data_IF_246024981472
#
_entry.id   IF_246024981472
#
_cell.length_a   1.000
_cell.length_b   1.000
_cell.length_c   1.000
_cell.angle_alpha   90.00
_cell.angle_beta   90.00
_cell.angle_gamma   90.00
#
_symmetry.space_group_name_H-M   'P 1'
#
loop_
_entity.id
_entity.type
_entity.pdbx_description
1 polymer ?
#
# COMPACT_ATOMS: atom_id res chain seq x y z
N UNK A 1 -39.69 23.83 -11.35
CA UNK A 1 -39.49 23.59 -10.79
C UNK A 1 -38.23 22.59 -10.63
N UNK A 2 -37.57 23.09 -9.97
CA UNK A 2 -36.31 22.44 -9.69
C UNK A 2 -35.45 21.88 -10.00
N UNK A 3 -34.17 22.80 -10.31
CA UNK A 3 -32.89 22.33 -10.65
C UNK A 3 -32.22 21.31 -9.15
N UNK A 4 -30.95 19.96 -9.47
CA UNK A 4 -30.63 19.61 -8.41
C UNK A 4 -29.24 21.09 -8.44
N UNK A 5 -28.98 21.05 -6.62
CA UNK A 5 -27.89 21.62 -6.16
C UNK A 5 -26.41 21.54 -6.60
N UNK A 6 -25.60 21.92 -7.24
CA UNK A 6 -24.28 21.85 -7.40
C UNK A 6 -23.56 21.86 -6.34
N UNK A 7 -23.61 21.18 -5.09
CA UNK A 7 -22.84 20.96 -3.86
C UNK A 7 -22.06 19.58 -3.40
N UNK A 8 -21.29 19.14 -4.75
CA UNK A 8 -20.39 17.71 -4.16
C UNK A 8 -19.27 17.67 -5.61
N UNK A 9 -18.45 18.27 -5.09
CA UNK A 9 -17.16 18.04 -5.93
C UNK A 9 -16.25 16.96 -5.26
N UNK A 10 -17.10 16.17 -6.07
CA UNK A 10 -16.14 14.43 -6.22
C UNK A 10 -14.50 14.93 -5.70
N UNK A 11 -14.09 14.71 -4.50
CA UNK A 11 -12.44 13.88 -4.33
C UNK A 11 -11.86 13.43 -5.54
N UNK A 12 -12.15 12.51 -5.99
CA UNK A 12 -11.90 11.87 -7.00
C UNK A 12 -11.30 12.39 -8.32
N UNK A 13 -11.80 13.45 -8.34
CA UNK A 13 -10.69 14.33 -9.75
C UNK A 13 -9.75 15.10 -9.88
N UNK A 14 -9.61 14.87 -8.10
CA UNK A 14 -7.74 15.02 -8.18
C UNK A 14 -6.72 14.57 -7.93
N UNK A 15 -7.02 13.03 -8.41
CA UNK A 15 -5.96 12.05 -8.79
C UNK A 15 -5.51 12.28 -10.14
N UNK A 16 -5.62 12.63 -11.18
CA UNK A 16 -5.17 12.85 -12.42
C UNK A 16 -3.89 14.21 -12.33
N UNK A 17 -3.74 14.77 -11.32
CA UNK A 17 -2.24 15.71 -11.24
C UNK A 17 -0.59 15.41 -10.41
N UNK A 18 -1.02 13.98 -10.12
CA UNK A 18 0.29 13.63 -9.35
C UNK A 18 1.78 13.24 -10.08
N UNK A 19 1.50 13.28 -11.06
CA UNK A 19 3.24 13.36 -11.62
C UNK A 19 3.70 14.15 -12.64
N UNK A 20 3.20 15.56 -12.69
CA UNK A 20 4.47 16.64 -12.98
C UNK A 20 4.87 17.69 -11.94
N UNK A 21 6.14 17.17 -11.69
CA UNK A 21 7.41 18.08 -11.50
C UNK A 21 6.74 18.96 -10.15
N UNK A 22 7.37 18.40 -9.20
CA UNK A 22 7.34 19.67 -7.40
C UNK A 22 8.74 19.79 -7.76
N UNK A 23 8.71 20.81 -8.19
CA UNK A 23 9.79 22.25 -8.24
C UNK A 23 9.26 23.23 -9.38
N UNK A 24 8.50 24.44 -9.46
CA UNK A 24 8.75 25.40 -9.41
C UNK A 24 8.71 26.63 -8.51
N UNK A 25 9.67 27.43 -8.56
CA UNK A 25 9.96 28.43 -7.51
C UNK A 25 9.43 29.87 -8.59
N UNK A 26 8.70 30.39 -8.27
CA UNK A 26 8.41 31.59 -8.33
C UNK A 26 8.54 32.58 -7.59
N UNK A 27 10.08 33.48 -7.96
CA UNK A 27 10.26 34.43 -7.19
C UNK A 27 9.29 35.83 -7.80
N UNK A 28 8.81 36.65 -6.95
CA UNK A 28 8.68 37.90 -7.17
C UNK A 28 9.09 39.03 -6.13
N UNK A 29 9.78 40.24 -6.84
CA UNK A 29 10.56 40.69 -6.31
C UNK A 29 9.38 42.08 -5.81
N UNK A 30 9.45 42.78 -4.35
CA UNK A 30 8.76 43.37 -4.03
C UNK A 30 9.48 44.57 -3.79
N UNK A 31 9.49 45.90 -4.20
CA UNK A 31 10.01 46.92 -4.18
C UNK A 31 11.11 47.49 -2.71
N UNK A 32 10.60 46.55 -2.10
CA UNK A 32 11.67 47.06 -0.33
C UNK A 32 12.53 45.68 -0.04
N UNK A 33 13.36 45.32 -1.26
CA UNK A 33 14.30 44.16 -1.36
C UNK A 33 14.36 43.38 -0.15
N UNK A 34 13.49 43.09 0.35
CA UNK A 34 13.24 41.42 0.80
C UNK A 34 12.61 40.69 0.25
N UNK A 35 13.46 39.77 -0.57
CA UNK A 35 13.33 38.27 -1.03
C UNK A 35 12.54 37.45 0.05
N UNK A 36 11.30 37.79 0.17
CA UNK A 36 10.33 36.73 0.75
C UNK A 36 9.88 35.69 -0.20
N UNK A 37 11.16 34.49 -0.44
CA UNK A 37 10.56 32.81 -0.88
C UNK A 37 8.90 32.59 -0.25
N UNK A 38 7.76 33.39 -1.03
CA UNK A 38 6.55 32.33 -0.90
C UNK A 38 6.57 31.09 -1.71
N UNK A 39 6.87 30.32 -0.52
CA UNK A 39 6.95 28.91 -1.56
C UNK A 39 5.35 28.96 -1.58
N UNK A 40 4.37 28.77 -2.83
CA UNK A 40 3.29 28.56 -3.24
C UNK A 40 2.96 27.27 -3.09
N UNK A 41 2.16 27.27 -2.50
CA UNK A 41 1.64 25.61 -2.35
C UNK A 41 0.90 24.82 -3.64
N UNK A 42 1.31 23.97 -4.18
CA UNK A 42 1.25 22.99 -5.34
C UNK A 42 -0.39 23.19 -4.84
N UNK A 43 -0.61 22.69 -4.13
CA UNK A 43 -2.45 22.14 -3.83
C UNK A 43 -3.24 22.89 -2.80
N UNK A 44 -4.30 23.36 -2.88
CA UNK A 44 -5.03 24.08 -2.05
C UNK A 44 -5.19 23.19 -0.82
N UNK A 45 -5.73 23.58 0.49
CA UNK A 45 -6.06 22.53 1.48
C UNK A 45 -7.10 22.90 2.04
N UNK A 46 -8.52 22.25 2.08
CA UNK A 46 -9.51 21.91 2.49
C UNK A 46 -9.57 21.89 3.58
N UNK A 47 -9.65 22.71 4.68
CA UNK A 47 -9.94 22.74 6.08
C UNK A 47 -11.03 21.57 6.01
N UNK A 48 -11.36 20.88 7.23
CA UNK A 48 -12.17 20.02 7.29
C UNK A 48 -12.33 19.34 8.91
N UNK A 49 -13.04 19.25 9.72
CA UNK A 49 -13.20 18.56 11.02
C UNK A 49 -14.02 16.98 10.79
N UNK A 50 -13.29 16.17 10.38
CA UNK A 50 -14.16 14.73 10.16
C UNK A 50 -13.35 14.18 10.85
N UNK A 51 -14.16 12.92 11.64
CA UNK A 51 -12.88 11.66 12.28
C UNK A 51 -13.02 10.58 11.33
N UNK A 52 -11.49 9.95 11.07
CA UNK A 52 -10.88 8.85 10.30
C UNK A 52 -10.32 7.89 11.24
N UNK A 53 -10.68 6.61 10.13
CA UNK A 53 -9.99 5.76 11.40
C UNK A 53 -8.30 5.22 10.51
N UNK A 54 -7.11 5.26 11.85
CA UNK A 54 -6.37 4.84 11.41
C UNK A 54 -5.64 3.57 12.22
N UNK A 55 -4.49 3.44 11.19
CA UNK A 55 -3.42 1.97 11.59
C UNK A 55 -2.39 2.67 11.69
N UNK A 56 -1.10 2.35 11.79
CA UNK A 56 0.29 2.79 11.81
C UNK A 56 0.98 1.75 11.94
N UNK A 57 2.19 1.35 11.11
CA UNK A 57 3.11 0.68 11.12
C UNK A 57 2.46 -0.69 9.96
N UNK A 58 3.76 -1.20 9.59
CA UNK A 58 3.37 -2.08 8.20
C UNK A 58 2.41 -3.35 8.35
N UNK A 59 3.16 -3.88 10.15
CA UNK A 59 2.27 -4.81 10.47
C UNK A 59 0.40 -4.76 10.29
N UNK A 60 0.21 -3.37 10.82
CA UNK A 60 -0.94 -3.37 11.45
C UNK A 60 -1.51 -2.88 10.39
N UNK A 61 -1.17 -2.35 8.88
CA UNK A 61 -1.41 -2.11 7.81
C UNK A 61 -1.67 -3.17 7.11
N UNK A 62 -0.70 -4.04 7.16
CA UNK A 62 -0.67 -5.60 6.77
C UNK A 62 -2.01 -5.88 7.23
N UNK A 63 -2.33 -6.48 8.38
CA UNK A 63 -3.70 -6.85 9.09
C UNK A 63 -4.88 -6.33 8.63
N UNK A 64 -5.01 -5.07 8.35
CA UNK A 64 -6.45 -3.99 8.28
C UNK A 64 -6.71 -4.40 7.02
N UNK A 65 -5.59 -4.57 6.14
CA UNK A 65 -5.86 -4.98 4.44
C UNK A 65 -6.82 -6.05 3.75
N UNK A 66 -7.76 -5.94 2.77
CA UNK A 66 -8.51 -6.86 2.54
C UNK A 66 -7.46 -7.71 1.56
N UNK A 67 -7.62 -9.10 1.65
CA UNK A 67 -6.52 -10.14 0.49
C UNK A 67 -6.92 -9.43 -1.08
N UNK A 68 -5.82 -10.08 -1.15
CA UNK A 68 -5.54 -9.72 -3.02
C UNK A 68 -6.59 -10.88 -3.35
N UNK A 69 -7.33 -11.78 -2.49
CA UNK A 69 -8.02 -12.43 -3.06
C UNK A 69 -9.26 -12.56 -2.52
N UNK A 70 -9.79 -11.54 -2.06
CA UNK A 70 -11.22 -11.37 -2.05
C UNK A 70 -11.24 -9.99 -2.25
N UNK A 71 -10.44 -8.85 -3.42
CA UNK A 71 -10.30 -7.67 -3.44
C UNK A 71 -10.97 -7.18 -4.98
N UNK A 72 -11.28 -8.28 -5.85
CA UNK A 72 -11.45 -8.05 -7.03
C UNK A 72 -12.75 -8.53 -7.86
N UNK A 73 -14.00 -7.94 -6.74
CA UNK A 73 -15.19 -7.97 -7.06
C UNK A 73 -15.82 -6.40 -7.32
N UNK A 74 -15.86 -6.40 -8.73
CA UNK A 74 -16.40 -5.36 -9.26
C UNK A 74 -18.04 -5.71 -8.82
N UNK A 75 -18.04 -3.95 -7.89
CA UNK A 75 -19.98 -3.99 -7.57
C UNK A 75 -20.37 -4.28 -8.75
N UNK A 76 -21.13 -5.29 -9.37
CA UNK A 76 -22.32 -5.36 -9.53
C UNK A 76 -23.54 -6.16 -8.50
N UNK A 77 -24.09 -5.16 -7.91
CA UNK A 77 -25.20 -6.18 -6.87
C UNK A 77 -26.73 -5.58 -7.74
N UNK A 78 -26.88 -7.35 -7.86
CA UNK A 78 -27.62 -7.84 -7.52
C UNK A 78 -27.99 -9.21 -7.07
N UNK A 79 -28.91 -9.79 -6.18
CA UNK A 79 -29.14 -11.02 -6.40
C UNK A 79 -28.39 -11.57 -5.15
N UNK A 80 -29.66 -11.77 -3.66
CA UNK A 80 -29.61 -13.00 -2.48
C UNK A 80 -29.47 -14.16 -3.72
N UNK A 81 -28.87 -15.73 -3.12
CA UNK A 81 -29.71 -16.67 -2.83
C UNK A 81 -28.71 -17.55 -2.05
N UNK A 82 -29.07 -18.19 -0.41
CA UNK A 82 -28.07 -18.51 0.19
C UNK A 82 -29.06 -20.07 0.36
N UNK A 83 -27.73 -21.23 -0.44
CA UNK A 83 -28.45 -22.66 0.12
C UNK A 83 -27.45 -23.23 -1.17
N UNK A 84 -26.39 -24.00 -0.47
CA UNK A 84 -25.95 -25.68 -1.06
C UNK A 84 -25.08 -26.30 0.23
N UNK A 85 -25.79 -27.17 0.43
CA UNK A 85 -25.08 -28.10 1.53
C UNK A 85 -24.27 -29.19 0.96
N UNK A 86 -22.74 -29.32 1.99
CA UNK A 86 -22.77 -30.63 2.81
C UNK A 86 -21.44 -31.85 1.85
N UNK A 87 -20.72 -32.26 1.95
CA UNK A 87 -20.02 -32.97 2.83
C UNK A 87 -19.52 -34.27 1.25
N UNK A 88 -18.35 -34.61 1.47
CA UNK A 88 -17.72 -35.67 2.26
C UNK A 88 -16.29 -36.02 2.15
N UNK A 89 -15.52 -36.30 2.47
CA UNK A 89 -13.84 -37.41 2.91
C UNK A 89 -13.22 -37.49 1.96
N UNK A 90 -12.06 -38.27 1.37
CA UNK A 90 -10.85 -38.06 2.67
C UNK A 90 -9.56 -38.93 2.66
N UNK A 91 -8.59 -38.34 2.34
CA UNK A 91 -7.56 -38.75 2.48
C UNK A 91 -6.04 -38.49 3.96
N UNK A 92 -6.27 -39.77 4.29
CA UNK A 92 -4.94 -39.50 5.46
C UNK A 92 -3.27 -39.99 4.57
N UNK A 93 -3.01 -38.98 5.09
CA UNK A 93 -1.17 -38.76 4.63
C UNK A 93 -0.71 -38.12 6.18
N UNK A 94 -0.29 -38.86 6.56
CA UNK A 94 0.95 -38.24 7.95
C UNK A 94 2.49 -38.06 7.34
N UNK A 95 2.91 -36.85 7.26
CA UNK A 95 3.85 -36.72 7.11
C UNK A 95 4.39 -35.15 7.34
N UNK A 96 4.71 -34.72 8.72
CA UNK A 96 5.41 -33.47 9.06
C UNK A 96 5.11 -31.95 8.91
N UNK A 97 4.19 -31.84 10.35
CA UNK A 97 3.53 -30.29 10.57
C UNK A 97 4.90 -29.93 11.07
N UNK A 98 5.10 -29.14 9.94
CA UNK A 98 5.75 -27.83 9.44
C UNK A 98 4.97 -26.73 10.05
N UNK A 99 5.22 -26.19 11.24
CA UNK A 99 4.62 -25.42 12.06
C UNK A 99 4.03 -24.07 11.05
N UNK A 100 2.59 -24.03 10.69
CA UNK A 100 1.88 -23.03 9.96
C UNK A 100 1.95 -22.06 10.34
N UNK A 101 2.65 -21.01 9.73
CA UNK A 101 2.54 -19.99 9.28
C UNK A 101 1.91 -18.74 10.26
N UNK A 102 0.29 -19.34 10.54
CA UNK A 102 -0.94 -19.14 10.50
C UNK A 102 -0.81 -19.56 12.43
N UNK A 103 -0.45 -20.89 12.87
CA UNK A 103 -0.53 -20.91 13.88
C UNK A 103 0.70 -20.26 14.91
N UNK A 104 1.92 -19.95 13.91
CA UNK A 104 2.76 -19.34 14.69
C UNK A 104 2.58 -17.13 14.83
N UNK A 105 1.64 -16.66 13.82
CA UNK A 105 1.15 -15.45 13.38
C UNK A 105 -0.13 -15.52 14.97
N UNK A 106 -0.88 -16.45 14.97
CA UNK A 106 -1.96 -16.63 15.93
C UNK A 106 -1.44 -16.29 16.94
N UNK A 107 -0.37 -16.70 17.72
CA UNK A 107 0.33 -16.52 19.33
C UNK A 107 0.49 -14.72 19.27
N UNK A 108 1.38 -14.23 17.98
CA UNK A 108 1.24 -13.13 17.81
C UNK A 108 0.66 -11.88 17.74
N UNK A 109 -0.92 -12.40 17.57
CA UNK A 109 -1.63 -11.76 17.00
C UNK A 109 -2.60 -11.35 18.36
N UNK A 110 -1.83 -11.80 19.56
CA UNK A 110 -2.53 -10.69 20.62
C UNK A 110 -2.19 -9.43 20.97
N UNK A 111 -1.06 -8.89 20.15
CA UNK A 111 -1.23 -7.38 20.89
C UNK A 111 -2.01 -6.51 19.73
N UNK A 112 -3.76 -6.46 20.01
CA UNK A 112 -4.37 -6.08 19.83
C UNK A 112 -4.29 -4.85 18.01
N UNK A 113 -5.19 -5.55 17.42
CA UNK A 113 -5.08 -4.70 16.23
C UNK A 113 -5.85 -3.02 16.42
N UNK A 114 -5.19 -1.89 16.88
CA UNK A 114 -5.86 -0.85 17.41
C UNK A 114 -6.03 0.24 16.35
N UNK A 115 -6.53 -0.17 15.73
CA UNK A 115 -7.25 0.90 14.63
C UNK A 115 -7.98 2.07 15.13
N UNK A 116 -7.34 3.32 14.87
CA UNK A 116 -8.02 4.40 16.27
C UNK A 116 -8.27 5.66 15.34
N UNK A 117 -9.44 6.41 16.67
CA UNK A 117 -9.77 7.15 15.87
C UNK A 117 -9.12 8.40 15.60
N UNK A 118 -9.20 9.33 14.63
CA UNK A 118 -8.23 10.34 14.72
C UNK A 118 -8.69 11.83 13.85
N UNK A 119 -9.00 13.18 14.41
CA UNK A 119 -9.75 14.18 13.81
C UNK A 119 -8.80 14.69 12.83
N UNK A 120 -9.52 14.46 11.43
CA UNK A 120 -8.36 14.99 10.22
C UNK A 120 -8.81 17.22 10.67
N UNK A 121 -7.53 17.40 10.23
CA UNK A 121 -7.73 18.69 10.29
C UNK A 121 -7.89 19.82 9.52
N UNK A 122 -7.09 19.27 7.76
CA UNK A 122 -7.17 19.63 6.91
C UNK A 122 -6.92 18.31 5.44
N UNK A 123 -7.25 18.25 4.40
CA UNK A 123 -7.21 17.55 3.12
C UNK A 123 -6.46 18.38 1.68
N UNK A 124 -5.54 18.04 1.26
CA UNK A 124 -5.50 18.29 -0.07
C UNK A 124 -5.41 16.91 -0.96
N UNK A 125 -5.21 17.12 -2.57
CA UNK A 125 -4.76 15.77 -3.72
C UNK A 125 -3.78 14.82 -2.67
N UNK A 126 -2.88 15.19 -2.29
CA UNK A 126 -1.93 14.68 -1.85
C UNK A 126 -1.88 14.12 -0.63
N UNK A 127 -2.87 14.41 0.02
CA UNK A 127 -2.93 13.92 1.62
C UNK A 127 -3.41 14.48 2.55
N UNK A 128 -3.37 13.97 3.71
CA UNK A 128 -4.17 14.40 4.79
C UNK A 128 -3.01 15.24 6.02
N UNK A 129 -3.64 16.11 6.99
CA UNK A 129 -3.19 16.57 8.09
C UNK A 129 -4.13 16.01 8.79
N UNK A 130 -3.34 15.28 10.38
CA UNK A 130 -4.16 14.43 11.23
C UNK A 130 -3.94 15.09 12.67
N UNK A 131 -4.96 15.50 13.87
CA UNK A 131 -4.31 15.29 14.91
C UNK A 131 -3.83 13.59 15.64
N UNK A 132 -3.60 13.06 16.46
CA UNK A 132 -3.23 11.95 16.65
C UNK A 132 -2.74 12.54 18.34
N UNK A 133 -3.72 11.60 19.05
CA UNK A 133 -3.68 11.28 20.61
C UNK A 133 -2.47 9.84 20.70
N UNK A 134 -0.82 10.04 20.92
CA UNK A 134 -0.42 8.87 21.28
C UNK A 134 -0.87 7.58 22.01
N UNK A 135 -2.02 7.90 22.95
CA UNK A 135 -2.50 6.97 23.95
C UNK A 135 -3.43 6.13 22.84
N UNK A 136 -4.00 6.46 22.01
CA UNK A 136 -4.89 5.66 21.24
C UNK A 136 -4.71 5.21 20.11
N UNK A 137 -3.43 5.58 19.37
CA UNK A 137 -2.64 5.25 17.83
C UNK A 137 -1.02 4.76 18.02
N UNK A 138 -0.56 5.10 18.96
CA UNK A 138 0.47 5.10 19.28
C UNK A 138 1.74 6.79 18.48
N UNK A 139 2.89 6.76 19.06
CA UNK A 139 3.66 7.59 18.52
C UNK A 139 3.99 7.34 16.95
N UNK A 140 3.74 8.67 16.25
CA UNK A 140 3.73 8.94 14.83
C UNK A 140 5.33 8.92 14.58
N UNK A 141 6.16 8.03 14.20
CA UNK A 141 7.24 8.32 13.35
C UNK A 141 7.39 8.97 11.62
N UNK A 142 7.90 9.44 11.85
CA UNK A 142 8.56 10.04 10.15
C UNK A 142 8.86 9.58 9.19
N UNK A 143 8.37 8.56 8.29
CA UNK A 143 8.47 7.65 7.25
C UNK A 143 7.72 6.51 7.73
N UNK A 144 7.16 6.08 8.53
CA UNK A 144 6.28 5.05 8.94
C UNK A 144 5.48 5.27 8.05
N UNK A 145 4.94 3.82 7.59
CA UNK A 145 3.44 3.90 6.47
C UNK A 145 2.19 3.50 7.83
N UNK A 146 1.20 4.44 7.46
CA UNK A 146 -0.20 4.66 7.74
C UNK A 146 -1.14 3.70 6.81
N UNK A 147 -2.26 3.53 7.58
CA UNK A 147 -3.40 3.40 6.45
C UNK A 147 -4.57 4.37 7.38
N UNK A 148 -5.09 4.14 6.16
CA UNK A 148 -5.90 5.78 6.41
C UNK A 148 -7.55 5.18 5.99
N UNK A 149 -8.87 5.63 6.72
CA UNK A 149 -9.93 5.43 6.03
C UNK A 149 -10.81 6.13 7.05
N UNK A 150 -12.18 6.57 5.72
CA UNK A 150 -12.80 7.50 6.24
C UNK A 150 -14.30 6.89 7.31
N UNK A 151 -13.98 6.33 7.17
CA UNK A 151 -15.27 5.02 7.81
C UNK A 151 -14.85 3.90 7.94
N UNK A 152 -15.55 2.59 8.69
CA UNK A 152 -15.13 1.04 8.91
C UNK A 152 -15.48 0.61 7.32
N UNK A 153 -16.60 0.95 6.57
CA UNK A 153 -16.62 0.25 5.15
C UNK A 153 -16.10 1.05 3.87
N UNK A 154 -15.56 2.02 4.00
CA UNK A 154 -14.50 2.72 3.37
C UNK A 154 -12.47 2.15 3.18
N UNK A 155 -12.65 1.68 1.72
CA UNK A 155 -11.26 1.44 1.43
C UNK A 155 -10.39 2.45 2.33
N UNK A 156 -9.52 0.95 2.45
CA UNK A 156 -8.13 1.90 3.25
C UNK A 156 -7.04 2.21 2.45
N UNK A 157 -6.77 3.67 2.33
CA UNK A 157 -5.76 4.42 1.51
C UNK A 157 -4.21 4.06 2.51
N UNK A 158 -3.08 4.13 1.31
CA UNK A 158 -1.89 3.68 1.84
C UNK A 158 -1.16 5.13 2.15
N UNK A 159 -0.66 5.77 2.96
CA UNK A 159 -0.10 6.76 3.48
C UNK A 159 1.71 6.49 3.79
N UNK A 160 2.28 7.42 4.09
CA UNK A 160 3.16 7.49 4.82
C UNK A 160 3.50 8.93 5.79
N UNK A 161 3.73 9.09 6.99
CA UNK A 161 4.21 10.14 7.78
C UNK A 161 5.55 11.17 7.08
N UNK A 162 5.21 12.46 6.70
CA UNK A 162 6.37 13.19 6.04
C UNK A 162 6.70 13.98 7.34
N UNK A 163 6.01 14.66 8.17
CA UNK A 163 6.38 15.39 9.37
C UNK A 163 5.67 14.82 10.53
N UNK A 164 5.90 15.34 11.85
CA UNK A 164 5.21 15.34 13.12
C UNK A 164 5.82 16.68 13.45
N UNK A 165 4.85 17.17 14.57
CA UNK A 165 5.13 18.57 15.25
C UNK A 165 4.52 18.39 16.91
N UNK A 166 4.37 18.54 17.80
CA UNK A 166 3.78 18.32 18.73
C UNK A 166 2.38 19.44 18.77
N UNK A 167 1.19 18.89 19.72
CA UNK A 167 -0.04 20.12 19.52
C UNK A 167 -0.49 19.50 21.18
N UNK A 168 -1.83 20.37 21.62
CA UNK A 168 -2.20 20.04 22.88
C UNK A 168 -3.04 18.89 22.98
N UNK A 169 -3.65 18.18 22.09
CA UNK A 169 -4.08 16.91 22.09
C UNK A 169 -2.70 15.91 21.82
N UNK A 170 -1.78 16.06 21.57
CA UNK A 170 -0.62 15.22 21.01
C UNK A 170 0.18 15.70 20.19
N UNK A 171 -0.04 14.90 18.88
CA UNK A 171 0.94 15.21 17.94
C UNK A 171 -0.02 15.73 16.36
N UNK A 172 0.73 16.58 15.87
CA UNK A 172 -0.29 17.15 14.67
C UNK A 172 0.69 16.33 13.30
N UNK A 173 0.04 15.60 12.67
CA UNK A 173 1.17 15.08 11.59
C UNK A 173 0.94 15.48 10.10
N UNK A 174 1.72 15.41 9.15
CA UNK A 174 1.40 15.44 7.90
C UNK A 174 1.48 14.09 7.17
N UNK A 175 0.95 13.65 6.62
CA UNK A 175 0.92 12.29 5.66
C UNK A 175 0.28 12.66 4.38
N UNK A 176 1.58 11.98 3.55
CA UNK A 176 1.34 11.88 2.16
C UNK A 176 0.46 10.26 1.53
N UNK A 177 -0.04 10.55 0.95
CA UNK A 177 -0.74 9.86 -0.33
C UNK A 177 -0.19 9.16 -0.98
N UNK A 178 0.27 7.63 -0.80
CA UNK A 178 1.00 6.41 -1.70
C UNK A 178 -0.15 5.75 -2.27
N UNK A 179 -1.48 5.94 -2.39
CA UNK A 179 -2.14 4.79 -3.08
C UNK A 179 -3.63 4.64 -2.38
N UNK A 180 -4.92 5.02 -3.19
CA UNK A 180 -5.81 4.93 -3.01
C UNK A 180 -6.72 3.67 -1.87
N UNK A 181 -6.14 2.62 -2.67
CA UNK A 181 -6.68 1.44 -2.67
C UNK A 181 -5.06 0.26 -2.49
N UNK A 182 -4.81 -0.74 -1.40
CA UNK A 182 -4.17 -1.35 -1.52
C UNK A 182 -4.60 -2.88 -1.32
N UNK A 183 -3.79 -3.70 -1.21
CA UNK A 183 -4.26 -5.58 -0.75
C UNK A 183 -3.01 -5.93 -0.04
N UNK A 184 -3.05 -7.05 0.91
CA UNK A 184 -2.41 -7.61 1.80
C UNK A 184 -1.94 -8.61 0.95
N UNK A 185 -0.53 -9.05 0.09
CA UNK A 185 0.17 -10.31 -0.79
C UNK A 185 0.91 -10.78 -0.38
N UNK A 186 1.65 -11.96 -0.53
CA UNK A 186 2.98 -12.61 -0.06
C UNK A 186 3.82 -12.89 -1.14
N UNK A 187 5.06 -12.31 -1.16
CA UNK A 187 6.18 -12.45 -1.50
C UNK A 187 6.82 -14.02 -1.48
N UNK A 188 7.10 -14.54 -2.62
CA UNK A 188 8.51 -15.77 -2.37
C UNK A 188 9.25 -15.51 -3.37
N UNK A 189 10.05 -16.32 -2.73
CA UNK A 189 11.50 -16.22 -3.73
C UNK A 189 11.32 -17.21 -4.74
N UNK A 190 11.07 -17.21 -6.37
CA UNK A 190 11.26 -18.19 -7.05
C UNK A 190 12.15 -19.23 -7.30
N UNK A 191 13.18 -19.02 -6.71
CA UNK A 191 14.39 -20.36 -6.55
C UNK A 191 13.90 -21.39 -5.27
N UNK A 192 14.05 -20.55 -4.52
CA UNK A 192 13.31 -21.23 -2.98
C UNK A 192 12.01 -21.74 -2.60
N UNK A 193 10.92 -20.61 -3.39
CA UNK A 193 9.65 -20.90 -2.77
C UNK A 193 9.34 -21.20 -1.22
N UNK A 194 10.24 -21.26 -0.40
CA UNK A 194 10.09 -21.86 0.78
C UNK A 194 9.49 -20.51 2.10
N UNK A 195 9.82 -19.32 1.52
CA UNK A 195 9.93 -18.46 2.47
C UNK A 195 8.73 -17.29 1.78
N UNK A 196 7.70 -16.97 2.84
CA UNK A 196 6.56 -16.03 2.09
C UNK A 196 6.93 -14.90 3.02
N UNK A 197 7.06 -13.32 2.17
CA UNK A 197 7.21 -12.67 2.87
C UNK A 197 6.06 -11.26 2.63
N UNK A 198 5.51 -11.35 3.97
CA UNK A 198 4.15 -10.18 3.83
C UNK A 198 4.72 -8.94 3.14
N UNK A 199 3.79 -8.86 2.30
CA UNK A 199 3.88 -7.29 1.34
C UNK A 199 2.47 -6.66 0.99
N UNK A 200 2.54 -5.08 0.58
CA UNK A 200 1.56 -4.85 0.55
C UNK A 200 1.73 -4.15 -0.89
N UNK A 201 0.37 -5.07 -2.08
CA UNK A 201 0.43 -4.91 -3.35
C UNK A 201 -0.61 -3.61 -3.31
N UNK A 202 0.14 -2.42 -4.60
CA UNK A 202 -0.18 -1.38 -4.52
C UNK A 202 -1.00 -1.62 -6.46
N UNK A 203 -2.13 -1.56 -6.56
CA UNK A 203 -2.85 -1.29 -8.11
C UNK A 203 -1.72 -0.54 -8.83
N UNK A 204 -1.17 -0.36 -10.23
CA UNK A 204 -1.16 0.78 -10.30
C UNK A 204 -2.27 1.27 -11.26
N UNK A 205 -2.52 2.41 -11.84
CA UNK A 205 -2.99 3.09 -12.77
C UNK A 205 -2.88 3.39 -14.10
N UNK A 206 -2.93 2.23 -15.11
CA UNK A 206 -2.70 2.56 -16.49
C UNK A 206 -2.97 3.34 -17.17
N UNK A 207 -4.23 4.14 -17.09
CA UNK A 207 -4.90 5.61 -17.33
C UNK A 207 -3.62 6.73 -17.34
N UNK A 208 -2.65 6.27 -16.36
CA UNK A 208 -1.80 7.33 -16.04
C UNK A 208 -0.53 6.93 -16.18
N UNK A 209 -0.59 5.66 -16.69
CA UNK A 209 1.07 5.26 -16.48
C UNK A 209 1.71 5.40 -15.65
N UNK A 210 1.20 5.03 -14.58
CA UNK A 210 1.09 4.13 -13.11
C UNK A 210 1.37 2.68 -13.13
N UNK A 211 2.51 1.82 -13.19
CA UNK A 211 2.68 1.01 -13.16
C UNK A 211 1.99 -0.06 -11.38
N UNK A 212 1.65 -1.52 -11.35
CA UNK A 212 1.67 -1.93 -10.01
C UNK A 212 2.69 -1.61 -9.51
N UNK A 213 2.85 -1.58 -8.26
CA UNK A 213 3.99 -1.75 -7.12
C UNK A 213 3.60 -2.44 -6.06
N UNK A 214 4.40 -3.25 -4.95
CA UNK A 214 4.16 -3.71 -3.82
C UNK A 214 5.55 -3.02 -2.49
N UNK A 215 4.77 -2.74 -1.41
CA UNK A 215 5.48 -2.08 -0.70
C UNK A 215 5.62 -2.88 0.27
N UNK A 216 6.97 -2.99 0.56
CA UNK A 216 7.87 -3.68 1.91
C UNK A 216 8.42 -3.61 2.95
N UNK A 217 8.36 -3.60 3.83
CA UNK A 217 9.48 -3.85 5.24
C UNK A 217 10.90 -3.38 4.77
N UNK A 218 11.41 -2.13 5.04
CA UNK A 218 12.88 -1.53 5.03
C UNK A 218 13.75 -2.82 4.94
N UNK A 219 13.05 -3.52 6.01
CA UNK A 219 14.58 -4.35 6.34
C UNK A 219 14.34 -5.88 5.23
N UNK A 220 13.44 -5.91 4.48
CA UNK A 220 13.16 -7.48 3.75
C UNK A 220 14.37 -7.29 2.33
N UNK A 221 15.09 -8.50 2.29
CA UNK A 221 16.28 -8.56 0.96
C UNK A 221 15.79 -7.82 -0.21
N UNK A 222 14.59 -8.42 -0.57
CA UNK A 222 14.20 -7.87 -2.02
C UNK A 222 14.57 -6.65 -2.88
N UNK A 223 14.56 -6.32 -3.78
CA UNK A 223 15.44 -5.13 -3.93
C UNK A 223 15.38 -5.18 -5.74
N UNK A 224 15.77 -3.64 -6.37
CA UNK A 224 15.49 -3.60 -7.59
C UNK A 224 16.08 -4.87 -8.46
N UNK A 225 16.18 -5.54 -9.14
CA UNK A 225 16.50 -6.25 -10.35
C UNK A 225 16.29 -7.68 -9.66
N UNK A 226 15.59 -7.83 -8.38
CA UNK A 226 14.99 -9.35 -8.00
C UNK A 226 13.81 -9.29 -9.11
N UNK A 227 13.95 -11.12 -8.87
CA UNK A 227 12.38 -11.43 -9.04
C UNK A 227 11.52 -12.24 -8.39
N UNK A 228 10.77 -12.04 -8.27
CA UNK A 228 9.61 -12.69 -6.76
C UNK A 228 8.34 -12.98 -7.58
N UNK A 229 8.08 -14.25 -7.03
CA UNK A 229 6.43 -14.44 -6.95
C UNK A 229 5.30 -13.67 -6.39
N UNK A 230 4.53 -12.76 -6.75
CA UNK A 230 3.69 -12.32 -5.86
C UNK A 230 2.52 -13.19 -5.83
N UNK A 231 1.33 -13.27 -4.83
CA UNK A 231 0.19 -13.56 -4.53
C UNK A 231 -0.69 -12.94 -4.96
N UNK A 232 -1.61 -13.24 -6.48
CA UNK A 232 -2.62 -13.43 -6.00
C UNK A 232 -3.88 -14.05 -6.75
N UNK A 233 -4.83 -14.04 -6.48
CA UNK A 233 -6.12 -14.75 -6.13
C UNK A 233 -5.91 -16.47 -6.09
N UNK A 234 -5.18 -16.48 -4.84
CA UNK A 234 -4.53 -17.75 -4.99
C UNK A 234 -3.32 -18.03 -5.57
N UNK A 235 -2.73 -17.65 -6.57
CA UNK A 235 -2.15 -18.11 -7.84
C UNK A 235 -0.70 -17.26 -7.32
N UNK A 236 0.36 -17.60 -7.49
CA UNK A 236 1.79 -16.97 -7.30
C UNK A 236 2.48 -16.26 -8.86
N UNK A 237 2.22 -15.59 -9.06
CA UNK A 237 3.12 -15.23 -10.66
C UNK A 237 4.13 -14.29 -10.30
N UNK A 238 4.73 -14.71 -11.86
CA UNK A 238 5.90 -14.13 -11.77
C UNK A 238 6.38 -12.29 -11.81
N UNK A 239 7.04 -11.63 -11.01
CA UNK A 239 7.36 -10.38 -11.36
C UNK A 239 8.71 -10.35 -11.27
N UNK A 240 8.95 -8.56 -12.03
CA UNK A 240 10.23 -8.17 -12.13
C UNK A 240 10.08 -7.18 -10.97
N UNK A 241 10.86 -6.90 -10.15
CA UNK A 241 11.03 -5.57 -9.22
C UNK A 241 12.19 -4.35 -9.97
N UNK A 242 11.11 -3.73 -11.11
CA UNK A 242 11.50 -2.85 -11.95
C UNK A 242 12.26 -1.64 -11.74
N UNK A 243 12.02 -1.03 -10.79
CA UNK A 243 12.25 0.12 -10.30
C UNK A 243 12.10 0.37 -8.56
N UNK A 244 12.82 1.20 -7.82
CA UNK A 244 12.50 1.78 -6.28
C UNK A 244 11.80 3.15 -6.53
N UNK A 245 10.58 3.20 -5.89
CA UNK A 245 10.07 4.10 -5.57
C UNK A 245 10.16 4.54 -4.62
N UNK A 246 9.33 5.32 -3.65
CA UNK A 246 9.47 5.76 -1.58
C UNK A 246 10.23 4.72 -1.47
N UNK A 247 11.62 5.16 -0.74
CA UNK A 247 12.05 3.89 0.20
C UNK A 247 12.40 5.51 1.71
N UNK A 248 12.09 4.82 2.69
CA UNK A 248 12.21 5.21 4.02
C UNK A 248 12.60 4.43 5.24
N UNK A 249 12.60 4.74 6.51
CA UNK A 249 13.14 3.77 7.63
C UNK A 249 12.78 2.81 7.63
N UNK A 250 11.25 2.46 7.24
CA UNK A 250 10.55 1.53 7.29
C UNK A 250 9.84 0.35 6.77
N UNK A 251 9.53 1.37 5.35
CA UNK A 251 9.21 0.67 4.29
C UNK A 251 10.24 1.20 3.04
N UNK A 252 9.80 0.10 1.82
CA UNK A 252 10.24 0.59 0.67
C UNK A 252 9.09 0.38 -0.52
N UNK A 253 8.88 1.23 -1.59
CA UNK A 253 8.22 0.82 -2.61
C UNK A 253 8.94 0.46 -3.81
N UNK A 254 8.38 -0.58 -4.98
CA UNK A 254 9.19 -1.81 -5.45
C UNK A 254 8.32 -1.65 -6.55
N UNK A 255 8.61 -1.25 -8.20
CA UNK A 255 8.32 -1.30 -9.17
C UNK A 255 7.43 -2.60 -9.26
N UNK A 256 6.44 -3.22 -10.19
CA UNK A 256 6.95 -4.78 -10.53
C UNK A 256 6.13 -4.55 -12.22
N UNK A 257 6.90 -5.36 -12.99
CA UNK A 257 6.82 -5.51 -14.34
C UNK A 257 6.25 -7.02 -14.46
N UNK A 258 5.22 -7.90 -15.12
CA UNK A 258 5.06 -9.04 -15.52
C UNK A 258 6.96 -9.73 -16.08
N UNK A 259 7.17 -11.13 -15.87
CA UNK A 259 7.79 -11.43 -16.77
C UNK A 259 7.49 -12.66 -17.75
N UNK A 260 7.86 -11.55 -18.91
CA UNK A 260 6.92 -12.71 -19.96
C UNK A 260 7.75 -14.39 -20.16
N UNK A 261 6.92 -15.07 -20.76
CA UNK A 261 6.51 -16.53 -20.40
C UNK A 261 8.41 -16.95 -21.47
N UNK A 262 9.10 -16.45 -22.11
CA UNK A 262 10.21 -16.33 -22.56
C UNK A 262 10.90 -16.92 -22.00
N UNK A 263 11.67 -16.24 -20.48
CA UNK A 263 12.56 -16.15 -19.58
C UNK A 263 12.97 -17.25 -18.63
N UNK A 264 12.10 -18.29 -19.34
CA UNK A 264 12.22 -19.42 -18.38
C UNK A 264 12.67 -20.56 -19.51
N UNK A 265 12.86 -19.93 -20.81
CA UNK A 265 13.92 -20.82 -21.62
C UNK A 265 15.40 -20.83 -21.89
N UNK A 266 15.56 -19.15 -21.63
CA UNK A 266 17.26 -19.38 -21.64
C UNK A 266 17.99 -20.01 -20.14
N UNK A 267 17.69 -20.27 -19.66
CA UNK A 267 18.81 -21.37 -18.34
C UNK A 267 18.61 -22.89 -18.76
N UNK A 268 17.73 -23.16 -19.09
CA UNK A 268 17.58 -24.64 -19.63
C UNK A 268 18.54 -24.90 -20.74
N UNK A 269 18.86 -23.88 -21.73
CA UNK A 269 19.96 -24.07 -22.86
C UNK A 269 21.58 -23.93 -22.10
N UNK A 270 21.69 -22.92 -21.47
CA UNK A 270 22.86 -22.84 -20.54
C UNK A 270 23.19 -24.35 -19.58
N UNK A 271 22.34 -24.56 -18.86
CA UNK A 271 22.61 -25.98 -18.44
C UNK A 271 22.81 -27.12 -18.80
N UNK A 272 22.37 -27.27 -20.38
CA UNK A 272 22.01 -27.51 -20.96
C UNK A 272 23.48 -28.10 -22.26
N UNK A 273 24.06 -26.69 -22.38
CA UNK A 273 25.61 -26.40 -23.09
C UNK A 273 26.79 -26.86 -22.15
N UNK A 274 26.49 -26.94 -20.46
CA UNK A 274 27.79 -27.10 -19.62
C UNK A 274 28.23 -28.50 -19.52
N UNK A 275 26.95 -29.19 -19.92
CA UNK A 275 26.76 -31.06 -19.77
C UNK A 275 27.44 -31.26 -21.01
N UNK A 276 27.92 -30.72 -21.93
CA UNK A 276 28.91 -31.24 -23.34
C UNK A 276 30.09 -31.02 -23.36
N UNK A 277 30.46 -30.28 -22.74
CA UNK A 277 31.71 -29.25 -22.45
C UNK A 277 33.10 -30.63 -21.84
N UNK A 278 32.17 -31.51 -21.24
CA UNK A 278 33.06 -32.27 -20.45
C UNK A 278 33.21 -33.71 -21.13
N UNK A 279 33.23 -33.76 -21.89
CA UNK A 279 33.62 -35.53 -22.24
C UNK A 279 34.16 -35.73 -23.46
#
# INVERSE_FOLDING_TARGET
MNQPSTKEMNAFQALDVFHSNNEFSASKTSESGRVTQLTERVFPRLRMKAEYQVCIGFDQVFSSLPSMEDGWCSEDTTSSDPQIHQMSESSEGDMLRFSSYEEVMADVALEKSEVASVEVIDVSAGGFCLEIDPRKAGYPKIGEVMGVREHQNAEWKICVIRWSRPSSEGAQIGVELLAPSAFKTLLRDPYTEAVQSPAVFIPGMPLVGVPDSVLLPQNRSVTTGDKALVRRSGVDLPFLMDKSGLITGSVKRLFISAVEANDRQERVDIASSDIWASF
#
